data_IF_966648645673
#
_entry.id   IF_966648645673
#
_cell.length_a   1.000
_cell.length_b   1.000
_cell.length_c   1.000
_cell.angle_alpha   90.00
_cell.angle_beta   90.00
_cell.angle_gamma   90.00
#
_symmetry.space_group_name_H-M   'P 1'
#
loop_
_entity.id
_entity.type
_entity.pdbx_description
1 polymer ?
#
# COMPACT_ATOMS: atom_id res chain seq x y z
N UNK A 1 24.61 -50.51 14.72
CA UNK A 1 24.92 -49.42 14.34
C UNK A 1 25.57 -48.93 16.13
N UNK A 2 26.37 -48.03 15.78
CA UNK A 2 26.75 -47.62 17.04
C UNK A 2 26.09 -46.57 17.83
N UNK A 3 26.28 -46.36 19.30
CA UNK A 3 24.98 -45.16 19.67
C UNK A 3 25.80 -43.98 19.39
N UNK A 4 27.09 -43.72 18.55
CA UNK A 4 27.53 -42.09 18.27
C UNK A 4 26.60 -42.18 16.64
N UNK A 5 26.66 -43.46 16.17
CA UNK A 5 25.84 -43.18 14.58
C UNK A 5 24.35 -42.78 14.82
N UNK A 6 23.80 -43.45 16.52
CA UNK A 6 22.09 -42.87 15.92
C UNK A 6 22.42 -41.68 16.31
N UNK A 7 23.08 -40.90 17.56
CA UNK A 7 23.21 -39.72 18.21
C UNK A 7 23.66 -38.57 17.14
N UNK A 8 24.50 -38.60 15.67
CA UNK A 8 24.90 -38.35 15.20
C UNK A 8 23.50 -37.98 13.97
N UNK A 9 22.69 -38.89 13.54
CA UNK A 9 21.79 -39.06 12.74
C UNK A 9 20.60 -38.39 13.32
N UNK A 10 20.02 -38.32 15.05
CA UNK A 10 18.98 -37.74 15.30
C UNK A 10 19.31 -36.43 16.06
N UNK A 11 20.61 -36.34 15.97
CA UNK A 11 21.02 -34.65 15.91
C UNK A 11 20.87 -33.85 14.61
N UNK A 12 21.06 -34.41 13.37
CA UNK A 12 21.20 -34.34 12.19
C UNK A 12 19.69 -33.83 11.62
N UNK A 13 18.89 -34.69 11.72
CA UNK A 13 17.15 -34.42 11.66
C UNK A 13 16.65 -33.98 12.64
N UNK A 14 17.50 -33.22 13.77
CA UNK A 14 16.66 -32.18 14.63
C UNK A 14 17.03 -30.89 14.17
N UNK A 15 18.47 -31.01 13.66
CA UNK A 15 19.24 -29.72 12.94
C UNK A 15 17.89 -29.70 11.49
N UNK A 16 18.26 -30.82 10.65
CA UNK A 16 16.98 -30.45 9.81
C UNK A 16 15.98 -30.27 9.75
N UNK A 17 15.04 -30.64 10.97
CA UNK A 17 13.55 -30.38 11.54
C UNK A 17 13.70 -28.46 11.88
N UNK A 18 14.39 -27.92 12.19
CA UNK A 18 14.53 -26.67 13.30
C UNK A 18 14.89 -25.82 12.12
N UNK A 19 15.79 -26.11 11.09
CA UNK A 19 16.14 -25.43 9.67
C UNK A 19 15.33 -25.36 8.31
N UNK A 20 14.76 -26.48 8.53
CA UNK A 20 13.73 -26.58 7.03
C UNK A 20 12.53 -25.24 7.18
N UNK A 21 11.68 -24.78 8.00
CA UNK A 21 10.76 -23.68 8.06
C UNK A 21 11.93 -22.33 7.38
N UNK A 22 12.68 -22.39 7.87
CA UNK A 22 13.23 -21.03 7.57
C UNK A 22 14.49 -21.21 6.45
N UNK A 23 14.44 -22.48 5.58
CA UNK A 23 14.91 -22.60 4.02
C UNK A 23 13.26 -22.50 3.41
N UNK A 24 12.29 -22.94 3.87
CA UNK A 24 11.45 -22.85 2.69
C UNK A 24 10.75 -21.93 3.01
N UNK A 25 10.80 -20.74 3.86
CA UNK A 25 10.67 -19.45 4.28
C UNK A 25 11.53 -18.19 2.79
N UNK A 26 12.80 -18.35 3.29
CA UNK A 26 13.71 -18.05 1.94
C UNK A 26 13.14 -18.52 0.64
N UNK A 27 12.88 -19.81 0.12
CA UNK A 27 12.66 -20.23 -1.12
C UNK A 27 11.30 -19.86 -1.34
N UNK A 28 10.04 -19.30 -0.59
CA UNK A 28 9.09 -18.81 -1.48
C UNK A 28 9.26 -17.25 -1.08
N UNK A 29 10.32 -16.80 -0.23
CA UNK A 29 10.62 -15.09 -0.33
C UNK A 29 11.55 -14.94 -2.13
N UNK A 30 12.22 -15.95 -2.08
CA UNK A 30 13.27 -15.65 -3.25
C UNK A 30 11.98 -16.01 -4.68
N UNK A 31 10.58 -16.68 -4.75
CA UNK A 31 10.00 -16.67 -5.77
C UNK A 31 8.85 -15.57 -5.60
N UNK A 32 8.82 -14.93 -4.54
CA UNK A 32 7.69 -14.26 -4.05
C UNK A 32 7.17 -13.72 -6.09
N UNK A 33 8.29 -13.28 -6.70
CA UNK A 33 7.99 -12.33 -7.62
C UNK A 33 8.04 -13.18 -8.74
N UNK A 34 8.09 -14.43 -8.72
CA UNK A 34 8.23 -15.60 -10.12
C UNK A 34 7.20 -15.50 -11.01
N UNK A 35 7.54 -15.29 -12.03
CA UNK A 35 6.75 -15.11 -13.34
C UNK A 35 5.59 -15.83 -12.96
N UNK A 36 5.68 -17.36 -13.38
CA UNK A 36 5.01 -18.32 -13.76
C UNK A 36 3.94 -18.73 -12.14
N UNK A 37 4.14 -17.88 -10.82
CA UNK A 37 3.32 -18.28 -10.16
C UNK A 37 3.15 -16.62 -9.18
N UNK A 38 3.43 -15.49 -9.73
CA UNK A 38 3.16 -14.44 -8.87
C UNK A 38 1.55 -14.07 -8.67
N UNK A 39 1.39 -14.37 -9.41
CA UNK A 39 -0.88 -13.95 -9.07
C UNK A 39 -1.15 -15.17 -8.22
N UNK A 40 -0.61 -15.82 -7.98
CA UNK A 40 -0.76 -17.10 -7.12
C UNK A 40 -0.67 -16.91 -6.22
N UNK A 41 0.82 -16.42 -6.02
CA UNK A 41 1.60 -16.09 -4.38
C UNK A 41 0.68 -14.67 -4.13
N UNK A 42 -0.05 -13.51 -4.87
CA UNK A 42 -0.40 -12.33 -4.45
C UNK A 42 -1.56 -12.75 -3.81
N UNK A 43 -2.17 -13.49 -3.94
CA UNK A 43 -3.31 -14.26 -2.87
C UNK A 43 -3.36 -15.10 -2.19
N UNK A 44 -1.74 -15.25 -1.63
CA UNK A 44 -1.67 -16.31 -0.33
C UNK A 44 -0.20 -15.46 0.21
N UNK A 45 -0.47 -14.43 0.63
CA UNK A 45 0.68 -14.01 0.89
C UNK A 45 1.02 -14.64 2.23
N UNK A 46 -0.53 -14.49 3.35
CA UNK A 46 -0.59 -15.51 4.73
C UNK A 46 -0.32 -16.90 4.31
N UNK A 47 0.19 -17.22 3.58
CA UNK A 47 0.84 -18.54 3.57
C UNK A 47 2.52 -18.23 3.33
N UNK A 48 3.28 -17.35 2.61
CA UNK A 48 4.19 -16.86 2.21
C UNK A 48 5.00 -16.01 3.78
N UNK A 49 4.46 -14.83 4.02
CA UNK A 49 5.27 -14.73 5.35
C UNK A 49 4.14 -15.34 6.65
N UNK A 50 5.49 -15.00 7.94
CA UNK A 50 4.73 -15.84 8.75
C UNK A 50 4.63 -14.60 10.21
N UNK A 51 4.84 -12.60 9.55
CA UNK A 51 4.01 -12.15 9.85
C UNK A 51 3.36 -11.56 9.44
N UNK A 52 1.92 -11.70 10.08
CA UNK A 52 0.83 -11.13 9.27
C UNK A 52 0.28 -10.06 10.46
N UNK A 53 -0.62 -9.30 10.51
CA UNK A 53 -1.34 -8.98 11.66
C UNK A 53 -2.69 -10.04 11.62
N UNK A 54 -3.28 -9.60 13.62
CA UNK A 54 -4.35 -10.19 13.16
C UNK A 54 -6.08 -9.53 12.03
N UNK A 55 -6.62 -10.64 11.88
CA UNK A 55 -7.83 -9.98 10.55
C UNK A 55 -8.37 -8.47 11.01
N UNK A 56 -8.44 -7.81 10.11
CA UNK A 56 -9.20 -6.61 10.49
C UNK A 56 -10.55 -7.34 9.88
N UNK A 57 -11.70 -7.30 10.71
CA UNK A 57 -12.80 -7.74 10.52
C UNK A 57 -13.76 -7.48 9.14
N UNK A 58 -14.55 -7.89 8.48
CA UNK A 58 -15.58 -7.32 7.79
C UNK A 58 -16.05 -6.57 8.21
N UNK A 59 -16.92 -5.60 7.79
CA UNK A 59 -17.92 -4.65 8.72
C UNK A 59 -19.39 -5.67 8.87
N UNK A 60 -19.77 -5.09 10.33
CA UNK A 60 -21.15 -6.14 10.61
C UNK A 60 -22.52 -6.19 9.56
N UNK A 61 -22.20 -4.39 9.09
CA UNK A 61 -23.26 -4.69 8.05
C UNK A 61 -22.80 -3.94 6.08
N UNK A 62 -22.50 -5.59 5.64
CA UNK A 62 -21.74 -5.63 4.34
C UNK A 62 -22.54 -4.73 3.42
N UNK A 63 -22.25 -4.56 2.74
CA UNK A 63 -23.09 -4.10 1.29
C UNK A 63 -22.44 -4.01 0.00
N UNK A 64 -23.58 -5.09 -0.53
CA UNK A 64 -23.33 -5.54 -2.10
C UNK A 64 -23.60 -4.56 -2.86
N UNK A 65 -22.45 -3.97 -4.07
CA UNK A 65 -22.90 -3.24 -5.16
C UNK A 65 -23.92 -3.57 -6.21
N UNK A 66 -25.05 -2.73 -6.37
CA UNK A 66 -25.82 -3.28 -7.13
C UNK A 66 -25.11 -2.99 -8.41
N UNK A 67 -25.49 -4.04 -9.25
CA UNK A 67 -25.11 -4.16 -10.42
C UNK A 67 -26.03 -3.54 -11.32
N UNK A 68 -25.34 -3.00 -12.56
CA UNK A 68 -26.11 -2.44 -13.66
C UNK A 68 -25.87 -2.74 -15.04
N UNK A 69 -26.75 -4.01 -16.35
CA UNK A 69 -26.00 -4.77 -17.04
C UNK A 69 -25.12 -3.54 -17.89
N UNK A 70 -23.57 -3.95 -18.34
CA UNK A 70 -23.07 -3.12 -19.16
C UNK A 70 -22.29 -4.38 -19.71
N UNK A 71 -22.05 -4.11 -21.36
CA UNK A 71 -21.05 -5.24 -21.68
C UNK A 71 -19.96 -4.23 -22.26
N UNK A 72 -18.75 -4.79 -21.51
CA UNK A 72 -17.35 -4.14 -22.00
C UNK A 72 -16.95 -4.07 -23.65
N UNK A 73 -16.69 -3.26 -24.12
CA UNK A 73 -15.84 -3.18 -26.05
C UNK A 73 -15.76 -3.81 -26.01
N UNK A 74 -15.30 -4.45 -26.98
CA UNK A 74 -14.50 -5.44 -27.79
C UNK A 74 -13.24 -4.82 -28.29
N UNK A 75 -13.07 -3.47 -28.31
CA UNK A 75 -11.63 -2.60 -28.79
C UNK A 75 -11.69 -1.50 -27.97
N UNK A 76 -10.36 -0.99 -27.44
CA UNK A 76 -9.91 0.29 -27.02
C UNK A 76 -9.04 0.96 -27.95
N UNK A 77 -8.94 2.27 -27.96
CA UNK A 77 -8.29 3.04 -28.67
C UNK A 77 -7.11 3.43 -27.39
N UNK A 78 -5.88 3.30 -27.97
CA UNK A 78 -5.23 3.62 -26.78
C UNK A 78 -3.28 4.36 -27.99
N UNK A 79 -2.99 5.32 -28.29
CA UNK A 79 -2.51 6.41 -29.13
C UNK A 79 -2.79 5.85 -30.51
N UNK A 80 -4.02 5.99 -31.08
CA UNK A 80 -4.67 6.42 -32.46
C UNK A 80 -4.91 4.96 -32.60
N UNK A 81 -4.33 4.05 -32.06
CA UNK A 81 -4.74 2.15 -32.44
C UNK A 81 -5.75 1.98 -31.81
N UNK A 82 -6.74 1.13 -32.63
CA UNK A 82 -7.86 0.32 -32.05
C UNK A 82 -7.17 -1.22 -31.65
N UNK A 83 -7.47 -1.51 -30.66
CA UNK A 83 -6.85 -2.49 -29.87
C UNK A 83 -8.04 -3.23 -29.34
N UNK A 84 -7.60 -4.59 -28.67
CA UNK A 84 -8.74 -5.46 -28.52
C UNK A 84 -8.25 -5.73 -27.00
N UNK A 85 -9.75 -5.63 -26.41
CA UNK A 85 -9.78 -5.13 -24.42
C UNK A 85 -9.09 -6.33 -24.16
N UNK A 86 -9.97 -7.54 -24.46
CA UNK A 86 -9.64 -8.72 -24.01
C UNK A 86 -7.75 -9.28 -24.09
N UNK A 87 -7.58 -9.16 -25.12
CA UNK A 87 -5.94 -9.13 -25.40
C UNK A 87 -5.01 -8.30 -24.76
N UNK A 88 -5.75 -7.05 -24.54
CA UNK A 88 -5.30 -6.22 -23.47
C UNK A 88 -4.97 -6.52 -22.03
N UNK A 89 -6.22 -6.86 -21.51
CA UNK A 89 -6.34 -7.71 -20.14
C UNK A 89 -5.71 -8.78 -20.19
N UNK A 90 -5.55 -10.04 -20.96
CA UNK A 90 -4.28 -11.21 -20.76
C UNK A 90 -3.39 -10.54 -20.93
N UNK A 91 -2.56 -9.53 -21.86
CA UNK A 91 -0.92 -9.09 -22.09
C UNK A 91 -0.77 -8.55 -20.65
N UNK A 92 -1.11 -7.72 -19.78
CA UNK A 92 -1.01 -6.99 -18.24
C UNK A 92 -1.35 -8.47 -17.63
N UNK A 93 -2.06 -9.22 -17.95
CA UNK A 93 -1.65 -10.24 -17.05
C UNK A 93 -2.75 -10.48 -15.84
N UNK A 94 -3.92 -9.45 -15.51
CA UNK A 94 -5.11 -8.97 -14.73
C UNK A 94 -5.42 -9.94 -14.07
N UNK A 95 -5.51 -10.20 -12.75
CA UNK A 95 -5.84 -11.09 -11.86
C UNK A 95 -7.21 -10.97 -11.34
N UNK A 96 -7.92 -9.51 -11.64
CA UNK A 96 -9.34 -9.06 -10.94
C UNK A 96 -9.22 -7.76 -11.57
N UNK A 97 -10.30 -7.27 -12.35
CA UNK A 97 -11.20 -6.14 -12.69
C UNK A 97 -12.82 -6.16 -12.06
N UNK A 98 -12.69 -4.37 -11.61
CA UNK A 98 -14.04 -4.07 -11.36
C UNK A 98 -14.56 -2.40 -11.49
N UNK A 99 -15.47 -2.78 -12.46
CA UNK A 99 -15.30 -1.16 -12.98
C UNK A 99 -17.06 -1.06 -12.31
N UNK A 100 -17.10 0.44 -11.32
CA UNK A 100 -18.38 1.23 -10.73
C UNK A 100 -18.49 2.12 -11.47
N UNK A 101 -19.60 2.90 -11.46
CA UNK A 101 -20.20 3.92 -12.39
C UNK A 101 -21.20 4.21 -11.97
N UNK A 102 -21.73 5.74 -11.31
CA UNK A 102 -22.82 5.72 -10.14
C UNK A 102 -23.32 4.95 -9.49
N UNK A 103 -21.85 4.69 -8.58
CA UNK A 103 -22.01 3.34 -7.38
C UNK A 103 -22.63 2.06 -7.66
N UNK A 104 -22.75 2.11 -9.13
CA UNK A 104 -22.90 0.67 -9.54
C UNK A 104 -21.85 0.01 -10.45
N UNK A 105 -21.90 -1.50 -9.74
CA UNK A 105 -20.68 -2.28 -10.41
C UNK A 105 -21.53 -2.84 -11.74
N UNK A 106 -20.89 -2.24 -13.19
CA UNK A 106 -20.79 -2.44 -13.84
C UNK A 106 -20.27 -3.97 -14.31
N UNK A 107 -19.16 -4.19 -14.30
CA UNK A 107 -18.17 -5.04 -14.52
C UNK A 107 -17.74 -5.58 -13.42
N UNK A 108 -17.70 -6.72 -12.98
CA UNK A 108 -16.43 -7.59 -12.24
C UNK A 108 -16.04 -8.98 -12.84
N UNK A 109 -15.13 -9.22 -12.88
CA UNK A 109 -13.87 -10.64 -13.35
C UNK A 109 -12.98 -10.82 -12.81
N UNK A 110 -12.48 -11.88 -12.69
CA UNK A 110 -11.37 -12.59 -12.19
C UNK A 110 -10.67 -13.58 -12.90
N UNK A 111 -9.40 -13.30 -12.74
CA UNK A 111 -8.47 -14.81 -13.09
C UNK A 111 -7.53 -15.24 -12.97
N UNK A 112 -6.42 -16.16 -13.31
CA UNK A 112 -5.53 -16.70 -12.75
C UNK A 112 -5.44 -17.49 -11.13
N UNK A 113 -6.54 -17.97 -10.97
CA UNK A 113 -6.83 -18.74 -9.52
C UNK A 113 -7.76 -17.47 -8.72
N UNK A 114 -7.90 -16.12 -8.85
CA UNK A 114 -8.05 -15.34 -8.03
C UNK A 114 -9.61 -15.45 -8.03
N UNK A 115 -10.30 -14.70 -7.15
CA UNK A 115 -11.79 -15.03 -6.52
C UNK A 115 -12.36 -13.87 -5.90
N UNK A 116 -13.46 -13.62 -5.98
CA UNK A 116 -14.18 -12.70 -5.09
C UNK A 116 -13.84 -12.69 -3.53
N UNK A 117 -13.49 -13.90 -3.04
CA UNK A 117 -13.19 -14.26 -1.91
C UNK A 117 -11.72 -14.34 -1.30
N UNK A 118 -10.70 -14.17 -2.07
CA UNK A 118 -9.36 -13.63 -2.03
C UNK A 118 -9.00 -12.49 -1.66
N UNK A 119 -7.62 -12.36 -0.92
CA UNK A 119 -6.99 -11.28 -0.35
C UNK A 119 -5.76 -10.76 -1.51
N UNK A 120 -5.92 -10.07 -2.18
CA UNK A 120 -5.34 -9.52 -2.80
C UNK A 120 -4.39 -8.36 -2.40
N UNK A 121 -3.16 -8.60 -2.12
CA UNK A 121 -1.89 -7.55 -1.63
C UNK A 121 -2.13 -6.56 -2.79
N UNK A 122 -2.28 -5.35 -2.10
CA UNK A 122 -1.86 -3.97 -3.02
C UNK A 122 -0.72 -3.69 -3.53
N UNK A 123 0.16 -3.93 -2.52
CA UNK A 123 1.09 -3.26 -2.73
C UNK A 123 1.07 -1.41 -2.46
N UNK A 124 1.54 -0.76 -3.08
CA UNK A 124 1.45 0.89 -2.88
C UNK A 124 -0.13 1.59 -2.81
N UNK A 125 -1.04 0.91 -2.96
CA UNK A 125 -2.18 1.22 -2.94
C UNK A 125 -2.29 0.97 -1.56
N UNK A 126 -2.34 1.02 -0.45
CA UNK A 126 -2.14 0.85 0.64
C UNK A 126 -1.69 2.16 1.42
N UNK A 127 -0.88 2.90 0.65
CA UNK A 127 -0.13 4.36 1.13
C UNK A 127 -1.72 5.67 0.97
N UNK A 128 -2.71 5.34 -0.29
CA UNK A 128 -4.12 5.98 0.03
C UNK A 128 -4.52 5.77 1.00
N UNK A 129 -4.78 4.51 1.57
CA UNK A 129 -5.53 4.25 2.95
C UNK A 129 -4.99 4.89 4.29
N UNK A 130 -3.66 4.63 4.45
CA UNK A 130 -2.96 5.72 5.28
C UNK A 130 -3.02 7.17 5.04
N UNK A 131 -2.99 7.66 3.91
CA UNK A 131 -3.18 9.43 3.69
C UNK A 131 -4.52 9.34 4.07
N UNK A 132 -5.69 8.81 3.98
CA UNK A 132 -7.27 9.00 4.78
C UNK A 132 -7.30 9.33 6.12
N UNK A 133 -6.71 8.06 6.90
CA UNK A 133 -6.36 7.80 8.12
C UNK A 133 -5.56 8.97 8.77
N UNK A 134 -4.38 9.58 7.91
CA UNK A 134 -3.90 10.80 8.77
C UNK A 134 -4.59 11.58 8.69
N UNK A 135 -5.18 12.59 7.23
CA UNK A 135 -6.45 12.76 7.07
C UNK A 135 -7.25 12.97 8.03
N UNK A 136 -8.04 12.15 8.86
CA UNK A 136 -8.83 11.78 9.76
C UNK A 136 -8.61 12.15 11.15
N UNK A 137 -7.32 11.61 11.47
CA UNK A 137 -6.12 11.89 12.60
C UNK A 137 -6.60 13.78 12.52
N UNK A 138 -5.76 14.49 12.02
CA UNK A 138 -5.84 16.01 11.51
C UNK A 138 -7.59 16.24 12.34
N UNK A 139 -8.77 16.01 11.55
CA UNK A 139 -9.94 16.65 11.88
C UNK A 139 -10.41 15.96 13.47
N UNK A 140 -9.56 14.86 13.62
CA UNK A 140 -10.07 14.73 15.23
C UNK A 140 -9.19 14.90 16.02
N UNK A 141 -7.81 16.04 15.87
CA UNK A 141 -6.83 16.75 16.56
C UNK A 141 -5.76 16.10 17.44
N UNK A 142 -5.70 15.00 17.09
CA UNK A 142 -4.26 14.00 17.04
C UNK A 142 -3.29 14.43 16.44
N UNK A 143 -3.60 14.99 15.31
CA UNK A 143 -2.88 15.32 14.75
C UNK A 143 -2.93 17.10 14.38
N UNK A 144 -1.82 18.26 15.11
CA UNK A 144 -2.15 19.59 14.79
C UNK A 144 -2.07 20.01 13.53
N UNK A 145 -0.94 19.74 12.74
CA UNK A 145 -1.35 20.15 11.61
C UNK A 145 0.04 19.40 10.74
N UNK A 146 -0.52 19.53 9.21
CA UNK A 146 0.03 18.72 8.56
C UNK A 146 1.62 19.45 8.32
N UNK A 147 1.65 20.96 8.69
CA UNK A 147 2.89 21.39 9.00
C UNK A 147 4.17 21.22 9.96
N UNK A 148 3.45 19.99 10.83
CA UNK A 148 4.10 19.65 12.14
C UNK A 148 5.02 18.38 11.95
N UNK A 149 6.35 19.42 12.18
CA UNK A 149 7.54 17.98 11.89
C UNK A 149 7.53 16.70 12.80
N UNK A 150 7.91 15.68 12.05
CA UNK A 150 8.28 14.45 12.44
C UNK A 150 8.86 14.30 14.42
N UNK A 151 9.80 14.40 14.50
CA UNK A 151 9.86 14.55 16.12
C UNK A 151 9.32 15.49 16.92
N UNK A 152 8.31 16.66 16.41
CA UNK A 152 6.93 16.38 17.08
C UNK A 152 5.99 15.22 18.04
N UNK A 153 5.92 14.27 17.43
CA UNK A 153 5.25 13.16 17.43
C UNK A 153 6.10 11.89 18.05
N UNK A 154 7.36 11.91 17.68
CA UNK A 154 8.01 10.90 17.55
C UNK A 154 9.61 11.56 18.43
N UNK A 155 9.77 11.30 19.54
CA UNK A 155 11.04 12.02 20.34
C UNK A 155 12.04 11.29 19.85
N UNK A 156 12.46 9.95 19.72
CA UNK A 156 13.48 9.14 19.48
C UNK A 156 13.52 9.13 17.84
N UNK A 157 13.15 10.31 17.40
CA UNK A 157 13.29 10.50 15.76
C UNK A 157 14.08 11.38 15.77
N UNK A 158 14.60 12.20 16.94
CA UNK A 158 15.46 13.38 16.89
C UNK A 158 16.82 12.90 16.62
N UNK A 159 17.84 13.37 15.80
CA UNK A 159 18.88 12.98 15.04
C UNK A 159 18.59 12.36 14.41
N UNK A 160 18.20 11.73 13.65
CA UNK A 160 17.13 11.00 12.35
C UNK A 160 17.00 11.49 11.02
N UNK A 161 17.51 11.43 9.66
CA UNK A 161 17.19 12.09 8.60
C UNK A 161 15.42 12.63 8.47
N UNK A 162 14.59 12.23 9.34
CA UNK A 162 13.35 12.66 9.42
C UNK A 162 13.24 13.22 10.40
N UNK A 163 14.11 13.99 11.37
CA UNK A 163 13.90 14.69 12.58
C UNK A 163 12.80 16.15 12.39
N UNK A 164 13.21 16.40 11.25
CA UNK A 164 12.74 18.18 10.64
C UNK A 164 11.99 18.10 9.94
N UNK A 165 11.53 16.58 9.27
CA UNK A 165 10.96 16.71 7.83
C UNK A 165 9.26 16.99 8.18
N UNK A 166 8.67 17.62 7.59
CA UNK A 166 7.37 18.00 7.90
C UNK A 166 5.83 16.78 7.16
N UNK A 167 5.24 16.48 8.40
CA UNK A 167 3.57 15.74 7.55
C UNK A 167 3.80 15.85 5.84
N UNK A 168 3.30 17.12 5.81
CA UNK A 168 3.14 17.30 4.69
C UNK A 168 4.17 17.07 3.48
N UNK A 169 5.23 17.28 3.86
CA UNK A 169 6.54 16.70 2.78
C UNK A 169 6.66 15.26 2.87
N UNK A 170 6.14 14.72 3.71
CA UNK A 170 5.78 13.15 3.58
C UNK A 170 5.30 12.39 2.78
N UNK A 171 3.96 13.04 3.10
CA UNK A 171 2.26 13.22 2.46
C UNK A 171 2.62 13.19 0.76
N UNK A 172 3.41 14.16 0.59
CA UNK A 172 3.55 14.83 -0.86
C UNK A 172 4.86 13.92 -1.49
N UNK A 173 5.63 12.72 -0.93
CA UNK A 173 6.98 12.30 -1.06
C UNK A 173 7.71 13.09 -1.92
N UNK A 174 8.18 13.88 -0.81
CA UNK A 174 8.99 15.37 -0.94
C UNK A 174 10.07 15.45 0.44
N UNK A 175 10.21 14.44 0.71
CA UNK A 175 10.81 14.40 2.51
C UNK A 175 12.43 14.63 2.09
N UNK A 176 12.87 14.50 1.05
CA UNK A 176 14.27 14.69 0.88
C UNK A 176 15.41 13.70 1.60
N UNK A 177 14.43 13.31 1.42
CA UNK A 177 15.37 11.24 1.72
C UNK A 177 16.26 10.99 1.02
N UNK A 178 17.58 10.68 1.30
CA UNK A 178 17.98 9.63 0.45
C UNK A 178 17.63 7.84 0.47
N UNK A 179 16.76 7.46 -0.64
CA UNK A 179 16.25 6.01 -0.96
C UNK A 179 16.73 5.79 -2.05
N UNK A 180 17.14 4.83 -2.00
CA UNK A 180 17.12 4.06 -3.57
C UNK A 180 15.71 2.73 -3.53
N UNK A 181 14.44 3.38 -4.75
CA UNK A 181 13.37 2.78 -4.84
C UNK A 181 13.42 1.51 -5.83
N UNK A 182 14.55 1.73 -6.68
CA UNK A 182 14.85 0.46 -7.83
C UNK A 182 14.54 -1.21 -7.18
N UNK A 183 13.48 -1.54 -7.45
CA UNK A 183 12.96 -3.07 -7.24
C UNK A 183 14.51 -3.75 -7.53
N UNK A 184 14.57 -3.76 -8.91
CA UNK A 184 15.61 -4.28 -9.73
C UNK A 184 16.76 -4.38 -9.21
N UNK A 185 17.46 -3.63 -8.80
CA UNK A 185 18.77 -3.54 -8.01
C UNK A 185 18.43 -3.77 -6.50
N UNK A 186 19.69 -5.27 -6.50
CA UNK A 186 19.37 -5.54 -5.02
C UNK A 186 20.12 -5.03 -3.82
N UNK A 187 21.08 -4.18 -4.34
CA UNK A 187 21.73 -2.83 -3.73
C UNK A 187 20.39 -1.46 -3.74
N UNK A 188 19.67 -1.38 -3.60
CA UNK A 188 18.72 -0.59 -3.73
C UNK A 188 18.26 -0.38 -2.07
N UNK A 189 17.85 0.70 -1.55
CA UNK A 189 17.56 0.55 0.16
C UNK A 189 15.98 0.00 -0.09
N UNK A 190 15.33 -0.24 -0.73
CA UNK A 190 13.95 -0.92 -0.65
C UNK A 190 14.23 -2.50 -1.01
N UNK A 191 15.33 -3.26 -1.12
CA UNK A 191 15.76 -4.47 -1.61
C UNK A 191 16.69 -4.51 -0.05
N UNK A 192 17.63 -3.66 0.74
CA UNK A 192 17.76 -3.50 1.85
C UNK A 192 16.73 -3.25 3.07
N UNK A 193 15.56 -2.67 2.89
CA UNK A 193 14.76 -2.47 3.96
C UNK A 193 14.04 -4.33 3.91
N UNK A 194 13.91 -4.89 2.68
CA UNK A 194 13.03 -6.11 3.02
C UNK A 194 13.84 -7.33 3.61
N UNK A 195 14.99 -7.65 3.09
CA UNK A 195 16.05 -7.87 3.65
C UNK A 195 16.65 -7.89 5.12
N UNK A 196 16.36 -6.77 5.55
CA UNK A 196 16.42 -6.20 7.07
C UNK A 196 15.76 -6.86 7.90
N UNK A 197 14.01 -6.60 7.06
CA UNK A 197 12.64 -6.67 7.93
C UNK A 197 12.58 -8.04 8.02
N UNK A 198 13.48 -8.88 6.97
CA UNK A 198 13.29 -10.12 6.94
C UNK A 198 14.26 -10.85 8.27
N UNK A 199 15.45 -9.95 8.39
CA UNK A 199 16.48 -10.34 9.52
C UNK A 199 15.58 -9.81 11.13
N UNK A 200 14.72 -9.30 11.53
CA UNK A 200 14.09 -8.99 12.12
C UNK A 200 14.72 -7.62 12.43
N UNK A 201 14.60 -6.69 11.93
CA UNK A 201 15.08 -5.10 12.18
C UNK A 201 13.88 -4.54 11.98
N UNK A 202 13.34 -3.77 12.71
CA UNK A 202 12.10 -3.09 13.01
C UNK A 202 11.86 -2.08 11.68
N UNK A 203 10.68 -1.66 11.48
CA UNK A 203 10.70 -0.67 10.29
C UNK A 203 11.08 0.89 11.29
N UNK A 204 10.71 0.52 12.46
CA UNK A 204 10.76 2.14 12.66
C UNK A 204 12.34 1.93 12.89
N UNK A 205 13.01 1.02 13.33
CA UNK A 205 14.75 1.10 13.23
C UNK A 205 15.28 1.37 11.95
N UNK A 206 14.50 0.41 10.84
CA UNK A 206 15.08 1.06 9.59
C UNK A 206 14.64 2.59 9.25
N UNK A 207 13.56 3.10 9.72
CA UNK A 207 12.95 4.25 9.04
C UNK A 207 14.22 5.31 9.60
N UNK A 208 14.69 5.31 10.69
CA UNK A 208 15.95 5.72 11.86
C UNK A 208 17.06 5.54 11.27
N UNK A 209 17.49 4.71 10.63
CA UNK A 209 19.15 4.65 9.76
C UNK A 209 19.30 5.37 8.65
N UNK A 210 17.99 5.97 8.19
CA UNK A 210 17.82 6.88 6.50
C UNK A 210 18.34 7.98 6.91
N UNK A 211 18.75 8.81 6.19
CA UNK A 211 19.75 10.03 5.96
C UNK A 211 18.66 11.27 4.70
N UNK A 212 18.82 12.14 4.92
CA UNK A 212 18.76 13.89 4.36
C UNK A 212 19.56 13.67 3.51
N UNK A 213 19.38 13.71 2.10
CA UNK A 213 20.42 14.08 1.19
C UNK A 213 19.88 15.52 0.42
N UNK A 214 18.19 15.99 0.30
CA UNK A 214 17.83 16.89 -0.55
C UNK A 214 17.34 17.87 0.56
N UNK A 215 17.22 19.58 0.30
CA UNK A 215 16.13 20.40 1.22
C UNK A 215 14.35 19.48 1.10
N UNK A 216 13.91 19.21 1.69
CA UNK A 216 12.57 18.88 2.15
C UNK A 216 11.83 20.01 1.00
N UNK A 217 10.54 19.45 0.89
CA UNK A 217 9.62 20.20 0.05
C UNK A 217 10.18 21.31 -1.68
N UNK A 218 11.17 20.76 -1.79
CA UNK A 218 11.73 21.00 -2.99
C UNK A 218 11.60 20.02 -4.47
N UNK A 219 11.46 18.69 -4.60
CA UNK A 219 11.53 17.79 -5.13
C UNK A 219 10.60 16.61 -4.80
N UNK A 220 9.99 15.98 -6.05
CA UNK A 220 8.86 14.69 -5.51
C UNK A 220 10.07 13.61 -5.82
N UNK A 221 10.19 12.98 -4.93
CA UNK A 221 11.06 11.67 -4.88
C UNK A 221 10.22 10.55 -3.76
N UNK A 222 9.46 9.95 -5.14
CA UNK A 222 9.25 8.57 -4.09
C UNK A 222 9.91 7.40 -3.44
N UNK A 223 9.22 7.76 -2.24
CA UNK A 223 9.94 6.63 -1.14
C UNK A 223 9.15 6.32 0.04
N UNK A 224 9.07 4.92 -0.24
CA UNK A 224 8.11 4.10 0.43
C UNK A 224 8.31 4.37 2.43
N UNK A 225 9.23 4.71 2.86
CA UNK A 225 9.38 4.71 4.31
C UNK A 225 8.83 6.10 4.49
N UNK A 226 9.09 6.86 3.75
CA UNK A 226 7.58 8.37 4.14
C UNK A 226 6.36 8.10 4.65
N UNK A 227 5.95 7.11 3.51
CA UNK A 227 4.35 5.66 4.51
C UNK A 227 4.37 5.53 5.62
N UNK A 228 5.46 4.80 5.94
CA UNK A 228 6.02 4.15 6.80
C UNK A 228 6.17 5.00 8.08
N UNK A 229 6.98 6.07 8.17
CA UNK A 229 7.35 7.22 8.91
C UNK A 229 5.18 7.77 9.39
N UNK A 230 4.76 8.20 8.64
CA UNK A 230 3.19 8.34 8.56
C UNK A 230 3.03 7.71 9.35
N UNK A 231 2.91 6.55 9.23
CA UNK A 231 2.14 5.09 10.02
C UNK A 231 2.84 5.19 11.78
N UNK A 232 3.93 5.61 11.73
CA UNK A 232 4.33 5.55 12.96
C UNK A 232 4.30 6.60 13.55
N UNK A 233 4.05 7.88 13.25
CA UNK A 233 2.91 8.95 13.57
C UNK A 233 1.69 8.50 14.09
N UNK A 234 1.07 7.62 13.14
CA UNK A 234 -0.24 7.43 13.77
C UNK A 234 -0.32 6.84 14.50
N UNK A 235 0.13 5.76 14.75
CA UNK A 235 0.60 5.02 16.05
C UNK A 235 0.21 5.20 17.16
N UNK A 236 1.09 6.06 17.00
CA UNK A 236 1.76 6.83 18.23
C UNK A 236 0.89 8.11 19.00
N UNK A 237 -0.10 8.76 18.03
CA UNK A 237 -0.94 9.92 19.09
C UNK A 237 -2.68 8.74 18.37
N UNK A 238 -2.36 7.81 18.03
CA UNK A 238 -3.78 7.02 18.21
C UNK A 238 -4.02 5.59 19.15
N UNK A 239 -2.04 5.87 19.75
CA UNK A 239 -1.88 4.42 20.16
C UNK A 239 -2.66 3.31 20.37
N UNK A 240 -2.64 3.18 18.99
CA UNK A 240 -3.62 1.90 18.43
C UNK A 240 -2.70 1.69 17.19
N UNK A 241 -2.45 -0.01 16.55
CA UNK A 241 -1.54 -0.16 15.14
C UNK A 241 -2.84 0.30 14.19
N UNK A 242 -2.41 0.52 13.21
CA UNK A 242 -2.62 1.29 11.72
C UNK A 242 -4.44 0.46 11.51
N UNK A 243 -3.74 -1.13 11.62
CA UNK A 243 -5.03 -1.91 10.67
C UNK A 243 -6.22 -1.51 11.85
N UNK A 244 -6.11 -1.47 13.43
CA UNK A 244 -7.38 -1.18 14.02
C UNK A 244 -7.85 0.18 14.29
N UNK A 245 -7.12 1.26 13.52
CA UNK A 245 -7.45 2.69 13.37
C UNK A 245 -8.60 2.60 12.09
N UNK A 246 -8.03 2.03 10.76
CA UNK A 246 -8.64 1.35 9.81
C UNK A 246 -9.92 0.81 10.13
N UNK A 247 -9.73 -0.17 10.92
CA UNK A 247 -10.93 -0.58 10.84
C UNK A 247 -12.01 0.69 11.50
N UNK A 248 -11.94 1.36 12.55
CA UNK A 248 -12.96 1.95 13.29
C UNK A 248 -13.14 3.24 12.45
N UNK A 249 -12.57 3.80 11.52
CA UNK A 249 -12.79 4.97 10.77
C UNK A 249 -13.26 4.52 9.67
N UNK A 250 -12.83 3.64 9.12
CA UNK A 250 -13.09 3.83 7.46
C UNK A 250 -13.56 1.90 7.21
N UNK A 251 -12.88 0.78 8.01
CA UNK A 251 -13.39 -0.92 7.01
C UNK A 251 -15.07 -0.79 7.38
N UNK A 252 -14.77 -0.86 8.69
CA UNK A 252 -16.38 -0.81 9.52
C UNK A 252 -17.33 -0.11 8.57
N UNK A 253 -17.26 0.89 8.60
CA UNK A 253 -18.22 2.07 8.03
C UNK A 253 -18.52 2.02 6.46
N UNK A 254 -17.80 1.35 5.66
CA UNK A 254 -17.82 1.42 4.45
C UNK A 254 -18.67 0.38 3.82
N UNK A 255 -19.16 -0.25 4.55
CA UNK A 255 -19.77 -1.92 3.88
C UNK A 255 -19.08 -3.06 4.12
N UNK A 256 -17.74 -2.91 3.84
CA UNK A 256 -16.77 -4.26 3.47
C UNK A 256 -17.45 -5.44 3.85
N UNK A 257 -16.93 -6.79 2.70
CA UNK A 257 -17.48 -8.24 2.55
C UNK A 257 -16.81 -9.01 3.34
N UNK A 258 -14.96 -8.51 3.44
CA UNK A 258 -14.16 -9.26 3.94
C UNK A 258 -13.49 -8.83 4.42
N UNK A 259 -12.75 -10.02 5.39
CA UNK A 259 -11.59 -9.34 6.34
C UNK A 259 -10.49 -9.24 5.63
N UNK A 260 -9.73 -7.96 6.12
CA UNK A 260 -8.41 -7.73 5.10
C UNK A 260 -6.96 -8.13 6.16
N UNK A 261 -6.37 -7.96 5.88
CA UNK A 261 -4.69 -7.56 6.86
C UNK A 261 -3.31 -7.24 6.68
N UNK A 262 -2.62 -6.79 7.15
CA UNK A 262 -1.55 -6.29 6.89
C UNK A 262 -0.29 -7.32 6.97
N UNK A 263 0.66 -7.26 5.79
CA UNK A 263 1.80 -7.85 6.18
C UNK A 263 2.31 -7.09 7.58
N UNK A 264 3.31 -7.66 8.93
CA UNK A 264 3.64 -6.90 9.68
C UNK A 264 5.32 -6.85 9.49
N UNK A 265 6.03 -6.11 10.67
CA UNK A 265 7.60 -6.22 10.76
C UNK A 265 7.68 -7.54 11.81
N UNK A 266 8.85 -8.04 12.81
CA UNK A 266 8.97 -9.24 14.29
C UNK A 266 8.32 -8.22 15.12
N UNK A 267 8.08 -7.00 15.51
CA UNK A 267 7.15 -5.95 16.53
C UNK A 267 5.70 -6.18 16.48
N UNK A 268 5.06 -6.37 15.43
CA UNK A 268 3.80 -6.57 15.14
C UNK A 268 3.54 -5.21 14.45
N UNK A 269 4.12 -4.18 13.71
CA UNK A 269 3.74 -2.93 13.24
C UNK A 269 3.62 -3.33 12.21
N UNK A 270 2.17 -2.50 11.51
CA UNK A 270 1.96 -3.13 10.25
C UNK A 270 2.50 -2.14 8.79
N UNK A 271 3.01 -2.74 7.86
CA UNK A 271 3.88 -2.54 6.74
C UNK A 271 2.56 -1.36 5.84
N UNK A 272 2.66 -0.32 6.66
CA UNK A 272 1.37 0.28 5.49
C UNK A 272 1.96 1.51 4.39
N UNK A 273 3.08 0.81 3.90
CA UNK A 273 3.70 1.22 2.84
C UNK A 273 3.34 0.58 1.34
N UNK A 274 2.80 -0.92 1.93
CA UNK A 274 2.16 -1.67 0.91
C UNK A 274 1.78 -2.79 1.18
N UNK A 275 1.43 -3.31 2.51
CA UNK A 275 1.30 -4.82 3.40
C UNK A 275 -0.22 -5.38 2.97
N UNK A 276 -1.10 -4.19 2.78
CA UNK A 276 -2.45 -4.19 2.96
C UNK A 276 -2.94 -5.44 2.45
N UNK A 277 -3.72 -6.58 2.42
CA UNK A 277 -4.58 -7.20 1.48
C UNK A 277 -5.56 -7.13 2.08
N UNK A 278 -6.74 -7.38 1.01
CA UNK A 278 -8.06 -7.15 0.72
C UNK A 278 -8.70 -8.00 -0.68
N UNK A 279 -9.71 -7.79 -0.29
CA UNK A 279 -10.54 -8.27 -1.58
C UNK A 279 -10.86 -7.33 -2.17
N UNK A 280 -11.00 -7.52 -3.44
CA UNK A 280 -11.07 -6.62 -4.73
C UNK A 280 -12.39 -5.35 -4.94
N UNK A 281 -13.48 -6.33 -4.43
CA UNK A 281 -14.92 -5.33 -3.69
C UNK A 281 -14.52 -4.61 -2.86
N UNK A 282 -13.58 -4.91 -1.76
CA UNK A 282 -13.13 -3.96 -0.88
C UNK A 282 -12.63 -2.81 -0.85
N UNK A 283 -11.21 -2.97 -2.14
CA UNK A 283 -10.86 -1.90 -2.62
C UNK A 283 -11.57 -1.03 -3.26
N UNK A 284 -12.74 -1.81 -3.97
CA UNK A 284 -13.47 -0.69 -4.82
C UNK A 284 -14.27 0.20 -3.96
N UNK A 285 -15.15 -0.09 -2.53
CA UNK A 285 -15.27 0.44 -2.06
C UNK A 285 -14.28 1.81 -1.40
N UNK A 286 -13.34 1.61 -1.15
CA UNK A 286 -12.37 2.97 -1.02
C UNK A 286 -12.26 3.45 -1.98
N UNK A 287 -12.41 3.61 -3.25
CA UNK A 287 -12.54 3.67 -4.40
C UNK A 287 -13.61 4.89 -4.62
N UNK A 288 -14.60 3.56 -4.18
CA UNK A 288 -16.16 4.50 -4.34
C UNK A 288 -16.52 5.92 -3.43
N UNK A 289 -15.78 5.74 -1.72
CA UNK A 289 -15.69 6.84 -1.24
C UNK A 289 -15.06 7.77 -1.13
N UNK A 290 -13.80 7.40 -2.37
CA UNK A 290 -12.89 9.35 -2.40
C UNK A 290 -13.40 9.66 -3.46
N UNK A 291 -14.16 8.60 -4.83
CA UNK A 291 -15.03 9.13 -5.15
C UNK A 291 -16.34 10.23 -5.15
N UNK A 292 -16.54 9.86 -4.15
CA UNK A 292 -17.72 10.18 -3.13
C UNK A 292 -17.26 11.84 -2.59
N UNK A 293 -16.17 12.14 -2.85
CA UNK A 293 -15.52 13.01 -1.31
C UNK A 293 -15.36 12.97 0.29
N UNK A 294 -15.24 10.98 0.29
CA UNK A 294 -15.14 10.75 1.48
C UNK A 294 -16.47 10.58 2.24
N UNK A 295 -17.62 11.12 1.38
CA UNK A 295 -19.17 10.68 2.07
C UNK A 295 -19.45 9.22 1.60
N UNK A 296 -19.55 8.30 2.47
CA UNK A 296 -20.43 7.07 2.65
C UNK A 296 -21.59 7.24 2.74
N UNK A 297 -22.85 7.43 1.87
CA UNK A 297 -24.37 7.06 2.18
C UNK A 297 -24.65 8.07 3.26
N UNK A 298 -24.14 8.95 3.30
CA UNK A 298 -24.81 10.32 3.92
C UNK A 298 -23.72 10.45 5.21
N UNK A 299 -22.57 9.63 5.50
CA UNK A 299 -21.95 9.38 6.59
C UNK A 299 -20.49 10.37 5.89
N UNK A 300 -20.30 11.52 6.44
CA UNK A 300 -18.57 11.56 6.17
C UNK A 300 -17.54 11.09 7.04
N UNK A 301 -16.88 9.96 6.43
CA UNK A 301 -16.25 9.39 7.04
C UNK A 301 -14.48 9.60 6.63
N UNK A 302 -14.08 10.40 5.48
CA UNK A 302 -12.85 11.14 4.95
C UNK A 302 -13.08 12.51 5.04
N UNK A 303 -12.90 13.31 6.03
CA UNK A 303 -13.11 15.16 6.27
C UNK A 303 -12.69 15.42 4.13
N UNK A 304 -14.46 15.40 3.51
CA UNK A 304 -14.11 16.75 2.39
C UNK A 304 -13.14 17.28 1.46
N UNK A 305 -12.50 18.30 2.51
CA UNK A 305 -11.84 19.31 2.82
C UNK A 305 -9.78 18.15 2.37
N UNK A 306 -9.89 16.77 3.20
CA UNK A 306 -8.68 16.04 3.41
C UNK A 306 -8.79 15.44 1.30
N UNK A 307 -9.60 14.93 1.06
CA UNK A 307 -9.97 13.54 -0.13
C UNK A 307 -9.83 15.30 -1.07
N UNK A 308 -9.93 16.55 -1.11
CA UNK A 308 -9.70 17.84 -2.62
C UNK A 308 -8.79 17.65 -2.48
N UNK A 309 -7.89 17.81 -0.98
CA UNK A 309 -6.63 18.74 -0.87
C UNK A 309 -5.62 17.57 -1.32
N UNK A 310 -5.79 16.21 -0.87
CA UNK A 310 -4.70 14.93 -1.21
C UNK A 310 -4.72 14.40 -2.31
N UNK A 311 -5.51 14.92 -3.42
CA UNK A 311 -5.34 15.28 -5.26
C UNK A 311 -5.34 16.21 -5.94
N UNK A 312 -4.91 17.01 -4.80
CA UNK A 312 -4.24 18.69 -5.11
C UNK A 312 -2.88 19.26 -5.55
N UNK A 313 -2.25 18.92 -6.28
CA UNK A 313 -1.13 19.32 -6.10
C UNK A 313 -0.75 20.75 -6.04
N UNK A 314 -0.32 21.14 -5.13
CA UNK A 314 0.07 22.53 -4.97
C UNK A 314 1.70 23.39 -4.88
N UNK A 315 2.30 22.80 -5.48
CA UNK A 315 4.01 23.11 -5.83
C UNK A 315 4.52 22.47 -7.67
N UNK A 316 5.17 23.08 -7.65
CA UNK A 316 5.68 23.48 -9.20
C UNK A 316 6.43 21.33 -9.24
N UNK A 317 7.02 21.58 -7.95
CA UNK A 317 7.31 20.11 -8.25
C UNK A 317 6.87 18.85 -8.02
N UNK A 318 5.45 18.59 -7.66
CA UNK A 318 3.94 18.01 -7.74
C UNK A 318 3.11 18.17 -9.05
N UNK A 319 3.15 18.97 -9.77
CA UNK A 319 3.02 19.00 -11.19
C UNK A 319 2.93 17.99 -12.05
N UNK A 320 2.17 17.10 -12.65
CA UNK A 320 2.42 16.46 -13.76
C UNK A 320 3.37 16.54 -14.98
N UNK A 321 4.48 16.23 -15.41
CA UNK A 321 5.34 17.09 -16.04
C UNK A 321 5.95 17.63 -15.64
N UNK A 322 6.12 17.67 -14.03
CA UNK A 322 7.37 18.85 -13.78
C UNK A 322 8.74 18.73 -14.12
N UNK A 323 8.86 17.91 -15.23
CA UNK A 323 10.42 17.99 -15.52
C UNK A 323 11.64 17.59 -14.11
N UNK A 324 13.05 18.55 -14.39
CA UNK A 324 13.66 18.27 -13.48
C UNK A 324 13.31 18.32 -11.78
N UNK A 325 12.09 18.87 -11.38
CA UNK A 325 11.59 19.19 -10.35
C UNK A 325 11.11 17.82 -9.43
N UNK A 326 10.69 16.52 -10.67
CA UNK A 326 10.17 15.10 -9.92
C UNK A 326 11.23 14.38 -10.75
N UNK A 327 10.78 13.03 -10.25
CA UNK A 327 11.61 11.77 -10.09
C UNK A 327 10.43 11.10 -11.45
N UNK A 328 9.20 11.46 -11.45
CA UNK A 328 8.05 11.05 -12.32
C UNK A 328 7.37 12.01 -13.09
N UNK A 329 6.89 11.28 -14.34
CA UNK A 329 5.96 12.36 -15.24
C UNK A 329 4.62 12.50 -14.49
N UNK A 330 4.08 11.57 -14.06
CA UNK A 330 2.56 11.83 -13.14
C UNK A 330 3.09 12.70 -11.95
N UNK A 331 2.09 13.84 -11.72
CA UNK A 331 1.98 14.56 -10.42
C UNK A 331 1.84 13.88 -9.39
N UNK A 332 1.28 14.11 -8.15
CA UNK A 332 1.06 13.97 -6.83
C UNK A 332 0.84 14.49 -6.06
N UNK A 333 0.04 14.01 -4.98
CA UNK A 333 -1.03 14.49 -4.10
C UNK A 333 -0.44 14.31 -2.40
N UNK A 334 -1.50 13.97 -1.89
CA UNK A 334 -1.02 13.34 -0.88
C UNK A 334 -1.53 11.68 -0.56
N UNK A 335 -0.29 11.29 -0.50
CA UNK A 335 -0.32 9.54 -1.21
C UNK A 335 -1.45 9.29 -2.56
N UNK A 336 -1.47 10.07 -4.04
CA UNK A 336 -2.13 9.98 -4.98
C UNK A 336 -1.73 10.46 -5.98
N UNK A 337 -1.44 9.20 -7.07
CA UNK A 337 -0.76 9.99 -7.90
C UNK A 337 -1.88 10.89 -9.19
N UNK A 338 -1.47 11.71 -10.08
CA UNK A 338 -1.88 12.92 -10.44
C UNK A 338 -1.62 12.31 -11.95
N UNK A 339 -2.38 11.44 -12.98
CA UNK A 339 -1.74 11.35 -14.36
C UNK A 339 -1.83 12.76 -15.43
N UNK A 340 -2.32 13.69 -14.79
CA UNK A 340 -2.36 14.79 -15.31
C UNK A 340 -3.41 14.94 -16.55
N UNK A 341 -4.18 13.83 -17.49
CA UNK A 341 -4.92 14.12 -18.28
C UNK A 341 -6.09 13.37 -18.14
N UNK A 342 -7.26 14.14 -17.83
CA UNK A 342 -7.53 15.51 -17.17
C UNK A 342 -6.93 15.22 -15.89
N UNK A 343 -6.73 16.38 -15.19
CA UNK A 343 -6.23 17.14 -14.23
C UNK A 343 -6.68 16.51 -13.11
N UNK A 344 -8.26 15.92 -13.60
CA UNK A 344 -9.10 15.75 -12.64
C UNK A 344 -8.93 14.12 -11.99
N UNK A 345 -8.32 13.15 -13.14
CA UNK A 345 -8.03 11.85 -12.50
C UNK A 345 -7.38 11.84 -11.37
N UNK A 346 -7.12 10.85 -10.89
CA UNK A 346 -5.99 10.46 -9.54
C UNK A 346 -5.93 9.01 -9.91
N UNK A 347 -5.02 8.54 -9.13
CA UNK A 347 -4.79 6.84 -8.75
C UNK A 347 -4.29 6.36 -7.34
N UNK A 348 -4.71 5.82 -6.87
CA UNK A 348 -3.47 4.84 -5.95
C UNK A 348 -2.97 3.70 -7.02
N UNK A 349 -1.70 3.35 -6.79
CA UNK A 349 -1.05 2.52 -7.68
C UNK A 349 0.18 2.07 -6.83
N UNK A 350 -0.20 0.60 -7.18
CA UNK A 350 1.18 -0.45 -6.60
C UNK A 350 1.75 -1.40 -7.25
N UNK A 351 2.94 -1.32 -7.26
CA UNK A 351 4.10 -1.94 -8.27
C UNK A 351 3.46 -3.34 -8.73
N UNK A 352 3.18 -4.07 -9.88
CA UNK A 352 3.08 -5.06 -10.83
C UNK A 352 1.51 -4.65 -11.32
N UNK A 353 1.47 -3.16 -11.44
CA UNK A 353 0.14 -3.21 -12.31
C UNK A 353 -1.12 -3.08 -11.28
N UNK A 354 -1.37 -2.86 -9.88
CA UNK A 354 -2.32 -2.79 -8.89
C UNK A 354 -2.68 -0.93 -8.51
N UNK A 355 -3.95 -1.07 -9.38
CA UNK A 355 -4.49 0.50 -9.26
C UNK A 355 -5.91 0.81 -8.71
N UNK A 356 -6.25 1.96 -7.71
CA UNK A 356 -7.74 2.32 -7.88
C UNK A 356 -7.46 2.92 -8.61
N UNK A 357 -8.56 3.55 -9.81
CA UNK A 357 -8.22 4.46 -10.22
C UNK A 357 -9.62 5.11 -10.72
N UNK A 358 -9.90 6.51 -10.26
CA UNK A 358 -11.15 7.46 -10.46
C UNK A 358 -11.10 8.61 -11.32
N UNK A 359 -12.11 8.52 -12.06
CA UNK A 359 -12.15 9.54 -13.14
C UNK A 359 -13.45 10.03 -12.99
#
# INVERSE_FOLDING_TARGET
MSKLFIIFFVSLILLLVAYTPNIIRLYKLANLYNEKTIAKNFINIDKIFNNISNPIPSSENPIIFKKKEFYLPETYTYEGKKLNLQEGISHFHTDGLIVLHDGKMLFEQYWNENNKDSKHISFSVAKSYLSALIGIAIDEGLIESIDDTVSKYLDDFIGTGYEDVKIKNLLQMSSGIEFNEDYADFNSDINKFSRATARGKSFRDFAKSLKSGREQGTYNHYVSLDTQVLAIILESVTNMPVREYLYKRIWSKIGTESDAYYITDSTGADMALGGLNASLRDYAKFGQLYLNNGNWHGEQIVPESWVIQSRTPDADHLMPNAGDLSSNEWGYGYQWWIPGNPITDFTAHGIFNQFIYID
#
